data_IF_664652702006
#
_entry.id   IF_664652702006
#
_cell.length_a   1.000
_cell.length_b   1.000
_cell.length_c   1.000
_cell.angle_alpha   90.00
_cell.angle_beta   90.00
_cell.angle_gamma   90.00
#
_symmetry.space_group_name_H-M   'P 1'
#
loop_
_entity.id
_entity.type
_entity.pdbx_description
1 polymer ?
#
# COMPACT_ATOMS: atom_id res chain seq x y z
N UNK A 1 13.50 17.64 16.47
CA UNK A 1 13.07 17.67 15.02
C UNK A 1 11.75 16.64 14.96
N UNK A 2 10.79 18.01 14.26
CA UNK A 2 9.83 16.79 13.62
C UNK A 2 9.99 15.86 12.21
N UNK A 3 10.62 16.35 11.81
CA UNK A 3 10.65 15.46 10.82
C UNK A 3 11.31 13.93 10.54
N UNK A 4 11.50 13.59 11.80
CA UNK A 4 10.94 11.88 12.19
C UNK A 4 9.31 11.68 12.59
N UNK A 5 8.84 12.32 13.22
CA UNK A 5 7.78 12.03 12.83
C UNK A 5 6.38 12.29 11.46
N UNK A 6 6.88 12.64 11.14
CA UNK A 6 5.87 12.99 9.78
C UNK A 6 5.99 11.09 9.19
N UNK A 7 4.33 10.98 8.72
CA UNK A 7 4.09 10.16 7.77
C UNK A 7 3.99 10.64 6.83
N UNK A 8 3.58 10.59 5.25
CA UNK A 8 2.94 9.70 4.42
C UNK A 8 1.49 8.46 3.95
N UNK A 9 0.82 9.26 3.83
CA UNK A 9 -0.53 8.30 3.63
C UNK A 9 -0.17 7.61 2.13
N UNK A 10 0.05 6.23 1.77
CA UNK A 10 0.16 6.00 0.65
C UNK A 10 -0.75 5.57 -0.10
N UNK A 11 -1.54 4.61 0.98
CA UNK A 11 -3.26 3.72 0.50
C UNK A 11 -3.93 3.63 1.41
N UNK A 12 -5.29 3.87 1.18
CA UNK A 12 -6.54 3.57 2.18
C UNK A 12 -6.77 2.74 1.21
N UNK A 13 -6.78 1.50 1.42
CA UNK A 13 -8.22 0.22 0.75
C UNK A 13 -8.81 -0.60 1.62
N UNK A 14 -9.93 -0.64 0.97
CA UNK A 14 -11.71 -1.69 1.69
C UNK A 14 -10.28 -2.73 2.28
N UNK A 15 -11.00 -3.52 3.77
CA UNK A 15 -10.22 -4.82 3.90
C UNK A 15 -10.96 -5.88 3.03
N UNK A 16 -11.64 -5.87 1.87
CA UNK A 16 -11.91 -7.05 0.69
C UNK A 16 -10.94 -6.92 -0.17
N UNK A 17 -10.90 -5.50 -0.94
CA UNK A 17 -9.55 -4.89 -2.05
C UNK A 17 -8.56 -5.44 -1.62
N UNK A 18 -8.11 -5.15 0.08
CA UNK A 18 -6.31 -5.52 0.63
C UNK A 18 -6.40 -7.21 0.69
N UNK A 19 -7.68 -7.73 1.22
CA UNK A 19 -7.44 -9.63 0.86
C UNK A 19 -7.18 -9.90 -0.63
N UNK A 20 -8.44 -9.24 -1.39
CA UNK A 20 -8.09 -9.41 -3.00
C UNK A 20 -6.58 -9.38 -3.69
N UNK A 21 -5.99 -7.91 -2.93
CA UNK A 21 -4.76 -7.75 -3.58
C UNK A 21 -3.61 -8.96 -3.04
N UNK A 22 -3.51 -9.01 -1.84
CA UNK A 22 -2.82 -10.21 -0.85
C UNK A 22 -2.58 -11.46 -1.44
N UNK A 23 -4.29 -11.99 -1.87
CA UNK A 23 -4.38 -13.00 -2.36
C UNK A 23 -3.80 -13.24 -3.48
N UNK A 24 -3.88 -12.03 -4.59
CA UNK A 24 -3.11 -12.08 -5.85
C UNK A 24 -1.89 -12.06 -6.24
N UNK A 25 -1.38 -11.24 -4.86
CA UNK A 25 0.04 -11.68 -4.60
C UNK A 25 0.79 -12.95 -4.56
N UNK A 26 0.22 -14.17 -3.86
CA UNK A 26 0.62 -15.07 -3.46
C UNK A 26 0.38 -16.06 -4.21
N UNK A 27 -0.94 -15.86 -5.30
CA UNK A 27 -1.09 -17.28 -6.26
C UNK A 27 -0.30 -17.17 -7.52
N UNK A 28 0.25 -15.43 -7.84
CA UNK A 28 0.77 -14.96 -8.91
C UNK A 28 2.70 -15.34 -8.65
N UNK A 29 2.90 -15.71 -7.42
CA UNK A 29 3.81 -15.83 -6.60
C UNK A 29 4.73 -17.17 -6.54
N UNK A 30 4.89 -18.01 -7.71
CA UNK A 30 5.24 -19.44 -7.36
C UNK A 30 6.72 -19.70 -7.50
N UNK A 31 7.35 -18.32 -6.91
CA UNK A 31 8.54 -18.39 -6.66
C UNK A 31 9.60 -17.26 -5.94
N UNK A 32 9.54 -15.99 -6.15
CA UNK A 32 10.03 -15.30 -6.01
C UNK A 32 9.17 -13.09 -5.90
N UNK A 33 8.79 -12.83 -4.78
CA UNK A 33 7.80 -11.98 -4.83
C UNK A 33 8.88 -10.23 -4.75
N UNK A 34 8.68 -10.66 -6.32
CA UNK A 34 9.52 -9.32 -6.88
C UNK A 34 9.05 -7.95 -6.47
N UNK A 35 9.98 -7.13 -5.82
CA UNK A 35 9.66 -6.35 -5.02
C UNK A 35 9.29 -4.69 -5.77
N UNK A 36 9.45 -4.91 -6.91
CA UNK A 36 9.32 -3.95 -8.21
C UNK A 36 7.90 -4.12 -8.45
N UNK A 37 7.61 -5.08 -8.88
CA UNK A 37 6.17 -5.86 -9.01
C UNK A 37 5.22 -5.97 -8.10
N UNK A 38 5.72 -5.88 -6.85
CA UNK A 38 4.29 -5.87 -5.92
C UNK A 38 4.23 -4.39 -5.36
N UNK A 39 5.26 -3.25 -5.89
CA UNK A 39 5.09 -2.13 -6.08
C UNK A 39 4.27 -1.48 -7.28
N UNK A 40 4.90 -2.14 -7.98
CA UNK A 40 3.89 -1.98 -9.52
C UNK A 40 2.29 -2.56 -9.27
N UNK A 41 2.18 -3.37 -8.39
CA UNK A 41 0.50 -3.95 -8.41
C UNK A 41 -0.25 -2.61 -7.07
N UNK A 42 0.54 -2.53 -6.04
CA UNK A 42 0.24 -1.49 -5.12
C UNK A 42 -0.28 0.14 -5.44
N UNK A 43 0.68 0.59 -6.44
CA UNK A 43 0.65 1.40 -7.54
C UNK A 43 -0.69 1.34 -8.56
N UNK A 44 -1.19 0.69 -9.26
CA UNK A 44 -2.27 -0.12 -9.58
C UNK A 44 -3.59 -0.31 -8.94
N UNK A 45 -3.28 -0.39 -7.74
CA UNK A 45 -4.52 -0.74 -6.59
C UNK A 45 -4.70 0.97 -5.89
N UNK A 46 -3.70 1.45 -6.13
CA UNK A 46 -4.32 3.27 -5.98
C UNK A 46 -4.34 3.73 -7.23
N UNK A 47 -5.80 3.57 -7.21
CA UNK A 47 -6.19 4.67 -8.68
C UNK A 47 -6.29 5.89 -8.10
N UNK A 48 -5.28 6.45 -9.72
CA UNK A 48 -4.80 7.76 -9.18
C UNK A 48 -5.82 9.10 -9.08
N UNK A 49 -5.28 9.79 -8.08
CA UNK A 49 -6.51 10.51 -6.92
C UNK A 49 -6.18 10.79 -5.24
N UNK A 50 -6.08 12.13 -4.59
CA UNK A 50 -6.66 11.70 -3.24
C UNK A 50 -7.94 10.96 -3.14
N UNK A 51 -7.66 10.12 -2.50
CA UNK A 51 -8.67 9.25 -1.36
C UNK A 51 -8.90 9.36 -0.67
N UNK A 52 -10.23 10.06 -0.08
CA UNK A 52 -10.79 10.40 1.32
C UNK A 52 -10.47 9.37 2.27
N UNK A 53 -10.30 9.03 3.06
CA UNK A 53 -9.85 8.07 4.07
C UNK A 53 -11.68 8.05 4.65
N UNK A 54 -11.75 6.80 4.46
CA UNK A 54 -12.80 6.73 5.11
C UNK A 54 -12.70 5.14 6.37
N UNK A 55 -13.85 5.24 7.39
CA UNK A 55 -13.51 4.44 8.44
C UNK A 55 -13.56 2.89 8.10
N UNK A 56 -12.63 1.68 8.78
CA UNK A 56 -12.82 0.23 7.99
C UNK A 56 -11.55 0.26 6.94
N UNK A 57 -11.10 0.86 6.62
CA UNK A 57 -10.19 1.19 5.62
C UNK A 57 -9.02 0.38 6.34
N UNK A 58 -7.99 -0.27 5.66
CA UNK A 58 -6.39 -0.58 5.58
C UNK A 58 -5.94 0.66 5.28
N UNK A 59 -4.57 1.28 6.15
CA UNK A 59 -3.86 2.01 5.43
C UNK A 59 -2.65 1.50 5.59
N UNK A 60 -1.88 2.02 4.25
CA UNK A 60 -0.33 2.35 4.44
C UNK A 60 0.28 3.56 4.31
N UNK A 61 0.96 3.66 5.51
CA UNK A 61 2.15 4.95 5.84
C UNK A 61 2.95 4.39 5.80
N UNK A 62 4.08 5.30 4.74
CA UNK A 62 5.75 5.16 4.26
C UNK A 62 5.78 6.60 5.30
N UNK A 63 7.10 6.28 6.36
CA UNK A 63 7.66 7.24 6.97
C UNK A 63 8.64 8.28 5.93
N UNK A 64 8.26 9.35 6.19
CA UNK A 64 8.90 10.58 5.44
C UNK A 64 10.32 10.61 5.58
N UNK A 65 10.92 10.47 6.29
CA UNK A 65 12.28 10.42 6.66
C UNK A 65 13.10 8.97 6.25
N UNK A 66 12.74 7.87 6.51
CA UNK A 66 13.65 6.81 6.03
C UNK A 66 12.88 6.06 4.74
N UNK A 67 11.80 6.66 4.43
CA UNK A 67 11.24 5.60 3.52
C UNK A 67 10.87 4.35 3.54
N UNK A 68 10.84 4.01 4.78
CA UNK A 68 10.01 2.60 5.54
C UNK A 68 8.40 2.78 5.63
#
# INVERSE_FOLDING_TARGET
>A
DLSICTFVLEQSLSVRALQEMLANTVEKSEGQVDVEKWKFMMKTAQGGGHRTLLYGHAILLRHSYSGM
#
